data_IF_433938279802
#
_entry.id   IF_433938279802
#
_cell.length_a   1.000
_cell.length_b   1.000
_cell.length_c   1.000
_cell.angle_alpha   90.00
_cell.angle_beta   90.00
_cell.angle_gamma   90.00
#
_symmetry.space_group_name_H-M   'P 1'
#
loop_
_entity.id
_entity.type
_entity.pdbx_description
1 polymer ?
#
# COMPACT_ATOMS: atom_id res chain seq x y z
N UNK A 1 6.46 3.75 15.11
CA UNK A 1 7.72 2.41 15.05
C UNK A 1 6.72 1.56 16.35
N UNK A 2 5.18 2.09 16.85
CA UNK A 2 4.20 1.43 17.49
C UNK A 2 4.18 -0.25 16.92
N UNK A 3 4.77 -0.44 16.23
CA UNK A 3 4.53 -2.15 15.45
C UNK A 3 3.10 -2.29 14.99
N UNK A 4 3.12 -1.10 13.92
CA UNK A 4 1.79 -0.88 12.73
C UNK A 4 1.59 -2.49 12.06
N UNK A 5 2.66 -2.03 11.02
CA UNK A 5 3.07 -2.84 9.90
C UNK A 5 3.08 -4.41 10.26
N UNK A 6 4.03 -4.72 11.51
CA UNK A 6 4.31 -5.95 12.04
C UNK A 6 2.39 -6.64 12.55
N UNK A 7 1.75 -6.13 12.99
CA UNK A 7 0.40 -6.42 13.57
C UNK A 7 -0.70 -6.63 12.79
N UNK A 8 -0.57 -5.64 11.09
CA UNK A 8 -1.28 -5.67 9.84
C UNK A 8 -0.73 -6.76 9.75
N UNK A 9 0.16 -6.94 9.03
CA UNK A 9 1.05 -8.34 7.94
C UNK A 9 0.54 -9.33 8.79
N UNK A 10 0.77 -9.77 10.16
CA UNK A 10 -0.05 -11.08 10.96
C UNK A 10 -1.46 -11.18 10.64
N UNK A 11 -2.28 -10.50 11.21
CA UNK A 11 -3.62 -10.16 11.09
C UNK A 11 -4.50 -10.49 9.96
N UNK A 12 -3.34 -9.79 8.52
CA UNK A 12 -4.08 -10.27 7.38
C UNK A 12 -3.80 -11.86 7.20
N UNK A 13 -2.34 -12.14 7.57
CA UNK A 13 -1.99 -13.37 7.01
C UNK A 13 -2.81 -14.38 7.81
N UNK A 14 -3.41 -14.15 8.96
CA UNK A 14 -4.73 -14.88 9.58
C UNK A 14 -5.94 -14.83 8.89
N UNK A 15 -6.04 -13.39 8.37
CA UNK A 15 -7.47 -13.99 7.38
C UNK A 15 -7.36 -14.27 6.09
N UNK A 16 -6.18 -14.65 5.55
CA UNK A 16 -6.01 -15.10 4.81
C UNK A 16 -6.55 -17.14 4.58
N UNK A 17 -6.14 -17.22 6.08
CA UNK A 17 -6.28 -18.51 6.83
C UNK A 17 -7.72 -18.95 6.63
N UNK A 18 -8.53 -18.13 6.62
CA UNK A 18 -10.25 -17.84 6.57
C UNK A 18 -10.44 -17.74 5.52
N UNK A 19 -9.92 -18.18 4.18
CA UNK A 19 -10.51 -17.82 2.92
C UNK A 19 -10.56 -16.40 2.31
N UNK A 20 -10.34 -15.16 3.33
CA UNK A 20 -10.35 -14.45 2.46
C UNK A 20 -9.18 -13.83 1.61
N UNK A 21 -9.72 -13.17 0.91
CA UNK A 21 -8.75 -12.38 -0.36
C UNK A 21 -8.32 -10.86 0.00
N UNK A 22 -6.78 -10.83 0.03
CA UNK A 22 -6.52 -9.74 0.76
C UNK A 22 -5.50 -8.64 -0.29
N UNK A 23 -5.68 -7.29 -0.64
CA UNK A 23 -4.87 -6.50 -0.59
C UNK A 23 -4.20 -5.48 0.39
N UNK A 24 -3.02 -5.51 0.39
CA UNK A 24 -1.98 -4.57 1.11
C UNK A 24 -1.46 -3.56 0.37
N UNK A 25 -1.98 -2.40 0.54
CA UNK A 25 -1.31 -1.11 0.35
C UNK A 25 -0.71 0.06 1.54
N UNK A 26 0.73 -0.12 1.06
CA UNK A 26 1.41 0.09 1.80
C UNK A 26 1.17 1.81 1.68
N UNK A 27 1.08 2.77 2.08
CA UNK A 27 1.05 3.98 2.39
C UNK A 27 1.86 4.85 3.53
N UNK A 28 3.14 4.24 4.10
CA UNK A 28 4.32 4.61 5.19
C UNK A 28 5.23 4.81 3.81
N UNK A 29 6.04 6.24 3.74
CA UNK A 29 7.06 6.05 2.86
C UNK A 29 8.58 5.38 3.43
N UNK A 30 8.51 4.37 4.54
CA UNK A 30 9.30 3.63 4.70
C UNK A 30 9.39 2.51 3.75
N UNK A 31 8.29 2.00 3.30
CA UNK A 31 8.17 0.97 2.14
C UNK A 31 8.14 -0.65 2.61
N UNK A 32 7.85 -0.83 3.84
CA UNK A 32 8.32 -1.98 4.55
C UNK A 32 6.71 -2.75 5.22
N UNK A 33 5.83 -1.97 4.61
CA UNK A 33 4.13 -2.69 5.14
C UNK A 33 3.83 -3.99 4.77
N UNK A 34 4.73 -4.58 3.37
CA UNK A 34 4.50 -5.85 2.99
C UNK A 34 5.55 -6.80 2.88
N UNK A 35 6.42 -6.58 3.50
CA UNK A 35 8.10 -6.98 3.54
C UNK A 35 7.74 -8.72 3.95
N UNK A 36 6.66 -9.03 5.35
CA UNK A 36 6.61 -9.89 5.49
C UNK A 36 5.80 -10.93 4.99
N UNK A 37 5.16 -10.14 4.40
CA UNK A 37 4.24 -11.14 3.82
C UNK A 37 4.81 -11.68 2.23
N UNK A 38 5.67 -10.78 1.99
CA UNK A 38 6.25 -11.31 0.31
C UNK A 38 7.58 -11.82 0.79
N UNK A 39 8.12 -11.78 2.13
CA UNK A 39 9.67 -12.39 2.81
C UNK A 39 11.00 -11.66 1.59
N UNK A 40 10.64 -10.18 1.54
CA UNK A 40 11.67 -9.82 0.66
C UNK A 40 12.59 -8.78 2.06
N UNK A 41 13.62 -8.15 1.02
CA UNK A 41 14.16 -6.89 1.84
C UNK A 41 13.01 -5.86 1.87
N UNK A 42 12.33 -5.88 0.69
CA UNK A 42 11.89 -4.13 0.13
C UNK A 42 11.11 -5.13 -1.37
N UNK A 43 10.14 -4.32 -1.63
CA UNK A 43 9.29 -4.40 -3.08
C UNK A 43 9.55 -2.75 -3.56
N UNK A 44 9.81 -2.83 -5.26
CA UNK A 44 10.01 -1.84 -5.43
C UNK A 44 8.60 -1.05 -5.65
N UNK A 45 8.51 0.23 -5.45
CA UNK A 45 7.00 1.34 -5.12
C UNK A 45 6.76 1.37 -6.13
N UNK A 46 5.20 1.90 -6.49
CA UNK A 46 4.77 2.11 -7.27
C UNK A 46 5.31 3.83 -8.16
N UNK A 47 5.63 4.76 -7.24
CA UNK A 47 6.18 6.22 -7.62
C UNK A 47 8.05 5.75 -7.86
N UNK A 48 8.19 4.65 -7.56
CA UNK A 48 9.68 4.49 -7.96
C UNK A 48 10.11 3.80 -9.44
N UNK A 49 9.04 3.08 -9.45
CA UNK A 49 8.64 1.99 -11.12
C UNK A 49 8.13 3.49 -11.63
N UNK A 50 7.55 4.25 -11.60
CA UNK A 50 6.96 5.31 -12.28
C UNK A 50 7.71 6.40 -12.99
N UNK A 51 8.75 6.78 -11.78
CA UNK A 51 10.10 7.47 -12.58
C UNK A 51 10.55 6.60 -12.94
N UNK A 52 11.08 5.45 -13.18
CA UNK A 52 11.83 4.68 -14.02
C UNK A 52 10.89 4.60 -15.32
N UNK A 53 9.73 4.53 -15.21
CA UNK A 53 8.98 4.29 -16.71
C UNK A 53 9.20 5.31 -17.34
N UNK A 54 8.93 6.84 -16.51
CA UNK A 54 8.56 8.01 -17.03
C UNK A 54 7.24 8.52 -16.44
N UNK A 55 5.96 8.14 -15.87
CA UNK A 55 5.18 8.16 -15.58
C UNK A 55 4.35 7.44 -15.10
N UNK A 56 3.25 7.52 -14.22
CA UNK A 56 2.60 6.62 -13.49
C UNK A 56 1.54 6.01 -14.97
N UNK A 57 1.30 6.64 -15.71
CA UNK A 57 -0.10 6.40 -17.06
C UNK A 57 1.19 5.29 -17.84
N UNK A 58 2.74 4.99 -17.26
CA UNK A 58 3.27 3.79 -18.42
C UNK A 58 3.56 2.92 -17.68
N UNK A 59 2.50 2.45 -16.34
CA UNK A 59 2.66 1.53 -15.48
C UNK A 59 1.23 0.54 -15.57
N UNK A 60 1.85 -0.81 -15.21
CA UNK A 60 0.93 -1.46 -15.35
C UNK A 60 0.44 -2.30 -13.88
N UNK A 61 -0.53 -2.86 -13.83
CA UNK A 61 -0.66 -3.47 -12.93
C UNK A 61 -0.13 -4.18 -11.58
N UNK A 62 0.65 -5.36 -13.16
CA UNK A 62 1.50 -6.64 -12.52
C UNK A 62 2.52 -6.12 -12.65
N UNK A 63 2.92 -4.94 -12.90
CA UNK A 63 4.81 -4.06 -12.49
C UNK A 63 4.53 -3.70 -11.01
N UNK A 64 3.39 -3.42 -10.05
CA UNK A 64 3.49 -2.13 -8.95
C UNK A 64 2.84 -4.09 -7.76
N UNK A 65 2.15 -4.47 -8.30
CA UNK A 65 1.17 -5.51 -7.05
C UNK A 65 2.43 -6.97 -7.38
N UNK A 66 2.57 -7.37 -6.23
CA UNK A 66 3.41 -8.76 -5.76
C UNK A 66 2.62 -9.46 -4.97
N UNK A 67 2.12 -11.05 -5.70
CA UNK A 67 1.61 -11.70 -5.03
C UNK A 67 2.66 -12.52 -3.69
N UNK A 68 2.03 -12.71 -2.45
CA UNK A 68 2.73 -13.02 -1.01
C UNK A 68 2.14 -14.39 -0.90
N UNK A 69 2.63 -14.32 0.63
CA UNK A 69 1.89 -15.37 1.57
C UNK A 69 0.66 -15.27 0.68
N UNK A 70 0.42 -16.95 0.53
CA UNK A 70 -1.22 -17.75 0.50
C UNK A 70 -1.89 -16.84 -0.54
N UNK A 71 -1.59 -16.23 -1.66
CA UNK A 71 -2.23 -15.09 -2.23
C UNK A 71 -2.11 -13.72 -2.19
N UNK A 72 -2.25 -13.30 -1.32
CA UNK A 72 -2.06 -11.94 -0.44
C UNK A 72 -1.32 -10.84 -1.60
N UNK A 73 -2.32 -10.06 -2.13
CA UNK A 73 -2.18 -8.83 -2.96
C UNK A 73 -0.92 -7.58 -2.76
N UNK A 74 0.15 -7.08 -2.83
CA UNK A 74 1.24 -6.70 -2.47
C UNK A 74 1.26 -5.24 -2.74
N UNK A 75 1.11 -4.31 -2.51
CA UNK A 75 1.74 -3.18 -3.21
C UNK A 75 2.35 -1.86 -2.34
N UNK A 76 3.62 -0.84 -2.67
CA UNK A 76 4.03 0.02 -1.91
C UNK A 76 4.14 1.41 -2.93
N UNK A 77 2.98 2.00 -2.08
CA UNK A 77 2.44 3.52 -2.89
C UNK A 77 4.16 3.80 -2.45
N UNK A 78 5.27 4.30 -1.92
CA UNK A 78 6.51 4.96 -1.98
C UNK A 78 6.47 6.50 -1.56
N UNK A 79 7.38 6.70 -1.29
CA UNK A 79 7.57 8.07 -1.40
C UNK A 79 8.44 9.38 -1.63
N UNK A 80 8.56 10.07 -1.82
CA UNK A 80 9.60 11.13 -2.56
C UNK A 80 10.76 10.88 -1.76
N UNK A 81 12.12 11.53 -2.04
CA UNK A 81 13.40 11.16 -1.22
C UNK A 81 13.06 12.36 0.13
N UNK A 82 13.79 11.92 1.27
CA UNK A 82 13.50 12.59 2.19
C UNK A 82 14.10 14.05 2.31
N UNK A 83 12.99 15.06 2.70
CA UNK A 83 13.21 16.50 2.37
C UNK A 83 12.83 17.09 0.77
N UNK A 84 12.66 16.24 -0.38
CA UNK A 84 12.74 16.64 -1.85
C UNK A 84 10.65 16.57 -1.79
N UNK A 85 10.22 16.43 -1.46
CA UNK A 85 8.71 16.23 -1.81
C UNK A 85 7.35 15.84 -1.22
N UNK A 86 6.28 15.41 -1.22
CA UNK A 86 5.23 15.55 -0.23
C UNK A 86 5.07 13.92 -0.35
N UNK A 87 5.62 13.35 1.06
CA UNK A 87 4.72 11.94 0.70
C UNK A 87 3.48 11.23 0.60
N UNK A 88 2.31 12.31 0.86
CA UNK A 88 1.19 12.40 0.90
C UNK A 88 0.48 12.73 -0.80
N UNK A 89 1.02 13.16 -1.56
CA UNK A 89 0.90 13.24 -2.89
C UNK A 89 1.14 11.89 -3.50
N UNK A 90 1.95 11.08 -2.92
CA UNK A 90 2.74 9.77 -3.47
C UNK A 90 1.79 8.58 -3.23
N UNK A 91 0.94 8.75 -1.76
CA UNK A 91 0.04 7.81 -1.49
C UNK A 91 -1.29 8.27 -2.34
N UNK A 92 -1.79 9.24 -2.66
CA UNK A 92 -2.75 9.54 -3.51
C UNK A 92 -2.27 9.18 -4.71
N UNK A 93 -1.11 9.32 -5.86
CA UNK A 93 -0.95 8.78 -6.78
C UNK A 93 -1.54 7.46 -6.99
N UNK A 94 -0.46 6.94 -6.52
CA UNK A 94 -0.85 5.26 -6.01
C UNK A 94 -1.95 4.66 -6.20
N UNK A 95 -2.84 5.28 -4.97
CA UNK A 95 -4.37 5.06 -4.65
C UNK A 95 -4.85 5.17 -6.03
N UNK A 96 -4.94 6.53 -6.56
CA UNK A 96 -5.41 6.37 -7.63
C UNK A 96 -5.55 5.48 -9.17
N UNK A 97 -3.84 5.39 -9.38
CA UNK A 97 -3.59 4.32 -10.26
C UNK A 97 -3.58 2.91 -9.90
N UNK A 98 -3.62 2.47 -8.72
CA UNK A 98 -4.39 1.35 -8.36
C UNK A 98 -5.63 0.69 -8.75
N UNK A 99 -6.37 2.36 -8.87
CA UNK A 99 -7.96 2.44 -8.99
C UNK A 99 -8.35 2.03 -10.20
N UNK A 100 -7.76 3.00 -10.90
CA UNK A 100 -8.04 2.74 -12.60
C UNK A 100 -7.27 1.70 -13.55
N UNK A 101 -6.39 0.58 -12.81
CA UNK A 101 -6.04 -0.26 -13.34
C UNK A 101 -6.83 -1.78 -12.55
N UNK A 102 -8.11 -1.47 -11.96
CA UNK A 102 -8.88 -2.66 -10.97
C UNK A 102 -7.77 -3.59 -9.98
N UNK A 103 -6.88 -2.86 -9.68
CA UNK A 103 -6.17 -3.97 -8.52
C UNK A 103 -7.30 -4.31 -7.63
N UNK A 104 -8.10 -3.44 -7.07
CA UNK A 104 -9.50 -4.13 -6.30
C UNK A 104 -10.12 -4.99 -6.39
N UNK A 105 -10.45 -5.27 -7.50
CA UNK A 105 -10.98 -6.82 -7.99
C UNK A 105 -10.70 -7.85 -7.12
N UNK A 106 -11.74 -8.69 -6.92
CA UNK A 106 -11.70 -10.08 -6.39
C UNK A 106 -10.75 -10.03 -5.37
N UNK A 107 -11.02 -9.19 -4.25
CA UNK A 107 -10.51 -8.60 -2.87
C UNK A 107 -11.67 -8.53 -1.98
N UNK A 108 -11.78 -8.84 -0.42
CA UNK A 108 -12.74 -8.98 0.23
C UNK A 108 -12.27 -8.18 1.18
N UNK A 109 -10.74 -7.95 1.16
CA UNK A 109 -10.67 -7.05 2.32
C UNK A 109 -9.06 -5.98 1.51
N UNK A 110 -9.00 -4.74 1.88
CA UNK A 110 -8.08 -3.76 1.64
C UNK A 110 -7.68 -3.12 2.48
N UNK A 111 -6.49 -3.35 2.76
CA UNK A 111 -5.94 -2.96 3.79
C UNK A 111 -4.53 -1.53 3.89
N UNK A 112 -4.90 -0.35 4.21
CA UNK A 112 -4.11 0.96 3.96
C UNK A 112 -2.85 0.98 5.36
N UNK A 113 -1.74 0.42 5.29
CA UNK A 113 -0.78 0.41 6.09
C UNK A 113 -0.03 2.40 5.92
N UNK A 114 -0.75 3.30 6.89
CA UNK A 114 -0.85 4.75 6.86
C UNK A 114 -0.26 5.25 7.81
N UNK A 115 1.10 6.26 7.51
CA UNK A 115 2.13 6.99 8.50
C UNK A 115 1.06 7.55 9.34
N UNK A 116 1.31 7.29 10.47
CA UNK A 116 0.23 7.93 11.75
C UNK A 116 0.98 9.00 12.62
N UNK A 117 2.67 9.50 12.56
CA UNK A 117 2.90 10.95 13.11
C UNK A 117 2.59 11.66 12.31
N UNK A 118 2.45 11.80 10.76
CA UNK A 118 2.03 13.15 10.36
C UNK A 118 0.28 12.78 9.20
N UNK A 119 -0.55 13.68 9.91
CA UNK A 119 -1.63 13.30 9.17
C UNK A 119 -1.63 14.37 8.35
N UNK A 120 -1.07 14.58 7.36
CA UNK A 120 -1.49 16.32 6.03
C UNK A 120 -2.27 15.08 5.27
N UNK A 121 -3.17 16.30 4.18
CA UNK A 121 -3.84 16.11 3.20
C UNK A 121 -4.20 14.46 2.91
N UNK A 122 -2.60 14.46 1.79
CA UNK A 122 -2.65 12.97 1.24
C UNK A 122 -2.67 11.56 2.42
N UNK A 123 -2.03 11.94 3.33
CA UNK A 123 -1.99 10.62 4.40
C UNK A 123 -3.67 10.38 4.80
N UNK A 124 -4.66 11.27 5.03
CA UNK A 124 -5.66 11.36 5.13
C UNK A 124 -6.49 10.87 4.10
N UNK A 125 -5.81 10.78 2.89
CA UNK A 125 -7.27 10.23 1.85
C UNK A 125 -7.76 9.21 1.89
N UNK A 126 -7.21 7.92 2.48
CA UNK A 126 -7.97 6.92 2.54
C UNK A 126 -9.22 7.05 3.06
N UNK A 127 -9.46 8.17 4.50
CA UNK A 127 -10.38 8.46 5.00
C UNK A 127 -11.24 9.46 4.39
N UNK A 128 -10.89 10.63 4.28
CA UNK A 128 -11.25 11.29 3.09
C UNK A 128 -12.09 11.42 2.21
N UNK A 129 -11.76 10.08 0.97
CA UNK A 129 -12.28 10.10 -0.13
C UNK A 129 -12.59 8.51 0.56
N UNK A 130 -13.32 8.19 1.60
CA UNK A 130 -14.02 6.85 2.19
C UNK A 130 -13.58 5.57 1.16
N UNK A 131 -12.00 5.29 0.66
CA UNK A 131 -11.57 4.40 0.60
C UNK A 131 -11.35 3.15 1.95
N UNK A 132 -11.92 3.48 3.38
CA UNK A 132 -11.46 3.15 4.10
C UNK A 132 -12.51 3.41 4.73
N UNK A 133 -13.45 2.10 5.30
CA UNK A 133 -14.86 2.37 6.29
C UNK A 133 -14.28 2.10 7.52
N UNK A 134 -13.45 1.42 8.36
CA UNK A 134 -13.11 1.08 8.88
C UNK A 134 -11.91 1.52 9.52
N UNK A 135 -11.24 1.85 10.67
CA UNK A 135 -10.00 2.83 11.59
C UNK A 135 -9.53 2.47 12.42
N UNK A 136 -8.98 1.19 12.35
CA UNK A 136 -7.94 0.45 13.45
C UNK A 136 -6.73 1.24 13.89
N UNK A 137 -6.61 1.95 14.78
CA UNK A 137 -5.43 2.26 15.79
C UNK A 137 -4.85 1.78 16.52
N UNK A 138 -3.47 1.21 16.37
CA UNK A 138 -2.75 0.47 16.97
C UNK A 138 -1.88 1.20 18.59
#
# INVERSE_FOLDING_TARGET
GIGKSTTSQNTLAALVEMDQKILIVGCDPKADSTRLILNTKLQDTVLHLAAEAGSVEDLEVEDVVKIGYKGIKCTEAGGPEPGVGCAGRGVITAINFLEENGAYEDVDYVSYDVLGDVVCGGFAMPIRENKAQEIYIV
#
